data_IF_583936395321
#
_entry.id   IF_583936395321
#
_cell.length_a   1.000
_cell.length_b   1.000
_cell.length_c   1.000
_cell.angle_alpha   90.00
_cell.angle_beta   90.00
_cell.angle_gamma   90.00
#
_symmetry.space_group_name_H-M   'P 1'
#
loop_
_entity.id
_entity.type
_entity.pdbx_description
1 polymer ?
#
# COMPACT_ATOMS: atom_id res chain seq x y z
N UNK A 1 0.15 -0.41 32.31
CA UNK A 1 -0.03 0.95 31.84
C UNK A 1 0.37 0.75 30.81
N UNK A 2 0.32 0.93 29.13
CA UNK A 2 1.13 1.05 28.06
C UNK A 2 1.75 1.85 28.19
N UNK A 3 2.96 1.85 28.18
CA UNK A 3 4.13 2.97 27.83
C UNK A 3 3.89 4.13 26.64
N UNK A 4 3.70 5.13 26.91
CA UNK A 4 3.63 6.22 25.55
C UNK A 4 4.49 6.27 24.03
N UNK A 5 3.60 6.13 23.05
CA UNK A 5 3.72 6.22 22.01
C UNK A 5 3.51 7.03 21.24
N UNK A 6 5.01 7.70 20.00
CA UNK A 6 5.26 9.13 19.61
C UNK A 6 4.94 9.11 18.18
N UNK A 7 4.39 10.18 17.73
CA UNK A 7 3.86 9.95 16.13
C UNK A 7 4.62 10.84 15.77
N UNK A 8 5.37 10.68 13.97
CA UNK A 8 5.70 11.56 13.04
C UNK A 8 5.36 12.11 12.62
N UNK A 9 4.86 13.97 12.18
CA UNK A 9 3.99 13.77 11.01
C UNK A 9 5.39 14.64 10.19
N UNK A 10 4.94 14.17 8.52
CA UNK A 10 6.30 14.38 7.53
C UNK A 10 5.12 15.18 6.63
N UNK A 11 4.71 16.29 6.58
CA UNK A 11 4.15 16.57 5.44
C UNK A 11 4.78 16.61 4.38
N UNK A 12 4.40 16.51 2.77
CA UNK A 12 4.44 16.06 1.24
C UNK A 12 4.16 17.52 0.60
N UNK A 13 4.67 17.18 -0.24
CA UNK A 13 4.45 18.48 -1.61
C UNK A 13 2.98 17.57 -2.78
N UNK A 14 2.81 16.33 -2.16
CA UNK A 14 2.01 15.91 -2.76
C UNK A 14 0.93 15.99 -3.27
N UNK A 15 -0.42 16.67 -4.03
CA UNK A 15 -1.38 17.15 -3.94
C UNK A 15 -2.58 15.55 -4.14
N UNK A 16 -2.04 14.41 -4.38
CA UNK A 16 -2.78 13.30 -4.93
C UNK A 16 -2.98 12.18 -3.84
N UNK A 17 -4.14 11.66 -2.75
CA UNK A 17 -4.05 10.71 -2.01
C UNK A 17 -3.36 9.23 -2.35
N UNK A 18 -3.48 9.09 -3.57
CA UNK A 18 -2.91 8.30 -4.59
C UNK A 18 -1.59 8.28 -4.57
N UNK A 19 -0.77 9.45 -4.79
CA UNK A 19 1.06 9.83 -5.06
C UNK A 19 1.23 9.59 -3.72
N UNK A 20 0.47 10.11 -2.37
CA UNK A 20 0.56 9.84 -0.97
C UNK A 20 0.84 8.29 -0.58
N UNK A 21 -0.05 7.80 -1.55
CA UNK A 21 0.10 6.41 -0.93
C UNK A 21 0.87 5.12 -1.58
N UNK A 22 1.23 5.79 -2.83
CA UNK A 22 2.54 4.98 -3.55
C UNK A 22 3.94 5.88 -2.86
N UNK A 23 3.57 7.09 -1.95
CA UNK A 23 5.12 7.07 -1.32
C UNK A 23 5.59 6.33 -0.55
N UNK A 24 3.70 6.30 0.72
CA UNK A 24 3.70 5.46 1.47
C UNK A 24 4.53 4.23 1.22
N UNK A 25 3.93 3.52 -0.02
CA UNK A 25 4.58 2.05 0.11
C UNK A 25 6.35 2.08 -0.28
N UNK A 26 6.74 3.40 -1.25
CA UNK A 26 8.26 3.39 -0.98
C UNK A 26 8.65 3.58 0.28
N UNK A 27 7.95 4.36 0.92
CA UNK A 27 9.01 4.24 2.64
C UNK A 27 9.13 2.88 3.18
N UNK A 28 7.45 2.34 2.86
CA UNK A 28 7.51 0.83 3.98
C UNK A 28 8.73 -0.21 3.30
N UNK A 29 9.12 -0.18 2.04
CA UNK A 29 9.85 -0.98 1.24
C UNK A 29 11.16 -0.52 2.04
N UNK A 30 11.60 0.91 1.31
CA UNK A 30 12.48 1.42 1.59
C UNK A 30 13.52 1.25 3.24
N UNK A 31 12.68 1.83 4.12
CA UNK A 31 12.66 1.60 5.68
C UNK A 31 12.03 0.24 6.64
N UNK A 32 12.18 -0.94 5.76
CA UNK A 32 11.84 -2.41 6.75
C UNK A 32 12.40 -2.65 7.56
N UNK A 33 13.60 -2.46 7.25
CA UNK A 33 15.02 -2.39 8.64
C UNK A 33 14.30 -1.99 9.94
N UNK A 34 13.79 -0.69 9.74
CA UNK A 34 13.62 0.24 11.19
C UNK A 34 12.46 -0.49 11.68
N UNK A 35 12.98 -1.03 12.43
CA UNK A 35 11.29 -1.80 13.36
C UNK A 35 10.98 -0.98 14.59
N UNK A 36 11.62 0.14 14.28
CA UNK A 36 10.41 1.33 14.94
C UNK A 36 9.72 2.43 14.45
N UNK A 37 9.14 1.64 13.26
CA UNK A 37 7.91 2.23 12.29
C UNK A 37 7.28 1.24 12.48
N UNK A 38 5.90 1.38 12.77
CA UNK A 38 5.14 0.15 12.30
C UNK A 38 4.13 1.35 11.17
N UNK A 39 4.27 0.52 10.16
CA UNK A 39 3.93 0.80 8.85
C UNK A 39 2.39 0.33 8.34
N UNK A 40 2.19 -0.46 9.19
CA UNK A 40 0.53 -1.28 9.07
C UNK A 40 -0.06 -0.25 9.67
N UNK A 41 -0.14 0.60 10.36
CA UNK A 41 -0.43 1.74 11.19
C UNK A 41 -0.99 2.78 10.79
N UNK A 42 -0.26 3.16 9.33
CA UNK A 42 -0.09 4.81 8.50
C UNK A 42 -1.41 5.02 7.80
N UNK A 43 -1.16 6.60 8.33
CA UNK A 43 -2.69 7.23 7.93
C UNK A 43 -2.17 8.74 7.31
N UNK A 44 -2.95 8.92 5.52
CA UNK A 44 -3.07 10.06 5.07
C UNK A 44 -4.37 10.94 5.51
N UNK A 45 -3.71 12.46 5.83
CA UNK A 45 -4.52 13.35 5.94
C UNK A 45 -4.02 14.52 4.75
N UNK A 46 -5.14 15.20 4.16
CA UNK A 46 -5.10 16.66 3.50
C UNK A 46 -4.83 17.61 4.67
N UNK A 47 -3.25 18.21 4.43
CA UNK A 47 -2.72 19.25 5.66
C UNK A 47 -3.54 19.84 6.05
N UNK A 48 -4.85 20.59 5.50
CA UNK A 48 -6.12 21.54 5.99
C UNK A 48 -6.74 20.07 6.66
N UNK A 49 -7.23 19.28 7.04
CA UNK A 49 -7.93 18.33 7.23
C UNK A 49 -7.14 17.21 7.91
N UNK A 50 -5.99 17.42 9.01
CA UNK A 50 -5.25 16.00 9.80
C UNK A 50 -6.23 15.39 10.75
N UNK A 51 -7.65 15.85 11.27
CA UNK A 51 -8.65 14.79 11.94
C UNK A 51 -8.37 14.26 11.02
N UNK A 52 -9.44 14.40 10.00
CA UNK A 52 -9.58 12.97 8.08
C UNK A 52 -8.37 12.10 8.22
N UNK A 53 -7.96 10.91 8.73
CA UNK A 53 -7.00 9.89 8.33
C UNK A 53 -7.87 9.08 7.77
N UNK A 54 -6.92 8.79 6.49
CA UNK A 54 -7.36 7.93 5.69
C UNK A 54 -6.46 6.64 5.85
N UNK A 55 -6.35 5.27 6.20
CA UNK A 55 -5.65 4.54 6.24
C UNK A 55 -5.12 4.09 4.71
N UNK A 56 -3.47 3.82 4.82
CA UNK A 56 -3.08 3.10 3.68
C UNK A 56 -2.99 1.77 3.56
N UNK A 57 -3.01 0.91 4.51
CA UNK A 57 -3.73 -0.44 4.59
C UNK A 57 -4.53 -0.72 5.09
N UNK A 58 -4.84 -2.16 4.47
CA UNK A 58 -6.21 -2.57 5.54
C UNK A 58 -5.95 -2.98 6.77
N UNK A 59 -4.84 -3.55 6.80
CA UNK A 59 -4.78 -3.53 8.23
C UNK A 59 -5.27 -4.61 9.00
N UNK A 60 -6.13 -5.20 8.61
CA UNK A 60 -7.38 -6.42 9.15
C UNK A 60 -6.69 -7.47 9.96
N UNK A 61 -6.91 -7.71 10.91
CA UNK A 61 -6.33 -9.18 11.30
C UNK A 61 -6.80 -9.95 11.17
N UNK A 62 -5.28 -10.93 10.61
CA UNK A 62 -6.00 -12.42 10.30
C UNK A 62 -5.98 -13.66 10.96
N UNK A 63 -6.39 -14.63 11.03
CA UNK A 63 -6.52 -16.09 11.67
C UNK A 63 -5.31 -16.29 12.18
N UNK A 64 -4.10 -15.85 11.95
CA UNK A 64 -2.60 -16.67 12.50
C UNK A 64 -2.11 -15.46 12.73
N UNK A 65 -1.80 -14.63 14.02
CA UNK A 65 -1.32 -13.59 14.39
C UNK A 65 -0.73 -12.37 13.70
N UNK A 66 -1.18 -12.38 12.30
CA UNK A 66 -0.42 -11.17 11.18
C UNK A 66 -1.43 -10.42 10.75
N UNK A 67 -1.21 -9.60 10.37
CA UNK A 67 -2.17 -8.46 9.48
C UNK A 67 -2.46 -8.38 8.17
N UNK A 68 -3.71 -8.07 7.37
CA UNK A 68 -3.73 -7.67 6.14
C UNK A 68 -2.84 -6.71 5.65
N UNK A 69 -1.49 -7.11 4.74
CA UNK A 69 -0.62 -6.50 4.31
C UNK A 69 -0.93 -5.66 3.03
N UNK A 70 -2.24 -5.74 1.93
CA UNK A 70 -2.73 -5.08 1.10
C UNK A 70 -3.37 -3.60 1.28
N UNK A 71 -3.05 -3.00 0.39
CA UNK A 71 -3.90 -1.35 0.31
C UNK A 71 -5.05 -1.58 0.77
N UNK A 72 -5.42 -0.26 2.00
CA UNK A 72 -7.09 -0.16 2.32
C UNK A 72 -8.19 -0.07 1.04
N UNK A 73 -9.28 -0.52 1.33
CA UNK A 73 -10.10 -1.29 0.36
C UNK A 73 -10.13 -2.14 -1.22
N UNK A 74 -8.83 -3.04 -1.01
CA UNK A 74 -8.17 -3.97 -1.45
C UNK A 74 -9.85 -5.14 -2.15
N UNK A 75 -9.85 -4.92 -3.07
CA UNK A 75 -10.87 -6.38 -3.88
C UNK A 75 -10.68 -7.94 -2.88
N UNK A 76 -10.80 -8.91 -2.92
CA UNK A 76 -10.92 -10.36 -2.89
C UNK A 76 -10.82 -10.46 -1.03
N UNK A 77 -10.05 -11.53 -0.48
CA UNK A 77 -9.92 -11.80 0.59
C UNK A 77 -8.64 -11.18 1.15
N UNK A 78 -8.57 -10.99 2.21
CA UNK A 78 -7.44 -10.40 3.09
C UNK A 78 -6.42 -11.15 3.15
N UNK A 79 -5.12 -11.01 2.60
CA UNK A 79 -3.90 -11.98 2.88
C UNK A 79 -3.05 -11.33 3.58
N UNK A 80 -1.74 -11.94 4.24
CA UNK A 80 -0.60 -11.80 4.83
C UNK A 80 0.46 -11.16 3.56
N UNK A 81 0.28 -11.44 2.74
CA UNK A 81 0.81 -10.72 1.50
C UNK A 81 0.74 -9.99 0.79
N UNK A 82 1.82 -9.10 0.10
CA UNK A 82 1.52 -7.71 -0.91
C UNK A 82 1.14 -8.66 -2.10
N UNK A 83 0.64 -9.81 -2.31
CA UNK A 83 0.28 -10.25 -3.41
C UNK A 83 -0.62 -9.59 -4.36
N UNK A 84 -0.18 -8.44 -5.03
CA UNK A 84 -1.08 -7.48 -6.31
C UNK A 84 -1.52 -9.04 -6.78
N UNK A 85 -3.14 -9.64 -7.12
CA UNK A 85 -3.01 -10.50 -8.48
C UNK A 85 -2.58 -10.42 -9.37
N UNK A 86 -1.85 -11.63 -10.07
CA UNK A 86 -0.81 -11.45 -11.77
C UNK A 86 -2.20 -10.91 -12.83
N UNK A 87 -1.80 -9.69 -13.56
CA UNK A 87 -2.40 -9.26 -14.83
C UNK A 87 -2.64 -10.35 -15.05
N UNK A 88 -4.13 -11.02 -15.56
CA UNK A 88 -4.61 -11.70 -16.43
C UNK A 88 -3.45 -11.96 -17.71
N UNK A 89 -3.15 -12.65 -18.72
CA UNK A 89 -2.49 -12.75 -19.40
C UNK A 89 -3.55 -12.29 -20.87
N UNK A 90 -3.37 -11.21 -21.07
CA UNK A 90 -3.70 -11.05 -22.23
C UNK A 90 -3.51 -11.72 -23.95
N UNK A 91 -4.74 -12.59 -24.35
CA UNK A 91 -4.29 -13.12 -25.10
C UNK A 91 -3.85 -12.90 -26.54
N UNK A 92 -2.46 -13.41 -26.81
CA UNK A 92 -1.62 -12.52 -27.87
C UNK A 92 -2.71 -13.13 -29.37
N UNK A 93 -2.96 -12.09 -29.92
CA UNK A 93 -3.11 -12.13 -31.37
C UNK A 93 -2.29 -11.69 -32.16
N UNK A 94 -1.04 -11.85 -32.13
CA UNK A 94 0.01 -11.37 -33.34
C UNK A 94 -0.35 -12.42 -34.88
N UNK A 95 -1.09 -12.03 -35.56
CA UNK A 95 -1.32 -12.20 -36.79
C UNK A 95 -0.06 -11.95 -37.82
N UNK A 96 0.56 -13.56 -38.21
CA UNK A 96 1.81 -13.52 -38.87
C UNK A 96 1.60 -12.36 -40.54
N UNK A 97 2.20 -11.55 -40.49
CA UNK A 97 2.54 -11.27 -42.27
C UNK A 97 3.57 -12.10 -43.12
N UNK A 98 3.43 -12.77 -44.54
CA UNK A 98 4.11 -13.47 -45.20
C UNK A 98 4.99 -12.80 -45.73
N UNK A 99 6.41 -13.31 -45.77
CA UNK A 99 7.58 -13.06 -46.43
C UNK A 99 7.24 -12.48 -48.22
N UNK A 100 7.43 -10.96 -48.54
CA UNK A 100 7.66 -11.05 -50.40
C UNK A 100 8.57 -11.47 -50.60
N UNK A 101 8.86 -12.06 -51.86
CA UNK A 101 9.92 -12.19 -52.64
C UNK A 101 10.65 -11.59 -53.36
#
# INVERSE_FOLDING_TARGET
MTAPRWIIHLPTTLTSCDGATVLAAALRDSLSHVTAIDFGETTLSEEDSQFLRTRVWCDARLDGAGRCRRLDGHAGPCTPTDEELPPTPATGGAKEAPPVV
#
